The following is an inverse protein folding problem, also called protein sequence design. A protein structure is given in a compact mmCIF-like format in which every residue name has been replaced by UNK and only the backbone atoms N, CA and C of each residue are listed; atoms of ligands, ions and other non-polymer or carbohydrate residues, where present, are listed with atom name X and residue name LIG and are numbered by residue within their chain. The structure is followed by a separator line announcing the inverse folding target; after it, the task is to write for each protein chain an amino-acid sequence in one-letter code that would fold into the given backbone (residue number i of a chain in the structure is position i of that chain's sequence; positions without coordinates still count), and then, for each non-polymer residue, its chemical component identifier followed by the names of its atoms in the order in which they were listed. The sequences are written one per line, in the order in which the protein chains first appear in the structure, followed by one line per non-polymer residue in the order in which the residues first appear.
data_IF_897413616947
#
_entry.id   IF_897413616947
#
_cell.length_a   1.000
_cell.length_b   1.000
_cell.length_c   1.000
_cell.angle_alpha   90.00
_cell.angle_beta   90.00
_cell.angle_gamma   90.00
#
_symmetry.space_group_name_H-M   'P 1'
#
loop_
_entity.id
_entity.type
_entity.pdbx_description
1 polymer ?
#
# COMPACT_ATOMS: atom_id res chain seq x y z
N UNK A 1 2.72 9.66 28.42
CA UNK A 1 2.39 9.65 27.25
C UNK A 1 3.63 9.10 26.47
N UNK A 2 3.88 7.15 26.35
CA UNK A 2 5.17 6.54 26.05
C UNK A 2 5.16 6.94 24.12
N UNK A 3 6.22 7.73 23.99
CA UNK A 3 6.36 8.47 22.30
C UNK A 3 6.51 6.24 21.86
N UNK A 4 5.74 6.33 20.78
CA UNK A 4 5.64 4.96 19.53
C UNK A 4 7.34 5.18 19.08
N UNK A 5 8.55 4.22 19.17
CA UNK A 5 9.55 4.53 18.48
C UNK A 5 9.62 3.98 17.48
N UNK A 6 8.99 5.08 16.28
CA UNK A 6 9.40 4.95 14.90
C UNK A 6 10.49 4.64 14.34
N UNK A 7 10.69 3.96 12.98
CA UNK A 7 12.01 3.93 12.66
C UNK A 7 11.94 5.42 11.65
N UNK A 8 13.01 6.56 11.40
CA UNK A 8 13.03 7.46 10.60
C UNK A 8 13.77 7.23 9.63
N UNK A 9 12.84 7.83 8.52
CA UNK A 9 14.25 7.69 7.00
C UNK A 9 13.99 9.09 6.23
N UNK A 10 15.07 9.43 5.68
CA UNK A 10 15.28 10.33 5.76
C UNK A 10 14.99 10.88 3.88
N UNK A 11 14.61 11.54 3.82
CA UNK A 11 13.98 11.61 2.01
C UNK A 11 15.25 12.49 1.65
N UNK A 12 16.05 13.13 2.24
CA UNK A 12 17.14 13.87 1.74
C UNK A 12 16.66 15.50 2.12
N UNK A 13 17.28 16.67 1.67
CA UNK A 13 17.71 17.55 1.85
C UNK A 13 16.29 18.23 1.15
N UNK A 14 15.48 19.04 2.85
CA UNK A 14 14.37 19.84 2.16
C UNK A 14 12.96 18.90 1.74
N UNK A 15 13.16 17.51 1.66
CA UNK A 15 11.95 16.65 1.26
C UNK A 15 11.35 16.34 2.70
N UNK A 16 11.91 16.24 3.88
CA UNK A 16 11.24 15.85 4.88
C UNK A 16 11.72 13.99 4.97
N UNK A 17 11.18 13.35 6.07
CA UNK A 17 11.16 12.02 6.28
C UNK A 17 9.91 11.57 6.54
N UNK A 18 10.18 10.03 6.24
CA UNK A 18 9.21 9.31 6.64
C UNK A 18 9.24 8.66 7.95
N UNK A 19 8.53 8.37 8.79
CA UNK A 19 8.50 7.81 10.22
C UNK A 19 7.62 6.37 10.10
N UNK A 20 8.00 5.11 10.20
CA UNK A 20 7.27 3.92 9.85
C UNK A 20 7.46 3.53 11.42
N UNK A 21 6.22 3.25 11.87
CA UNK A 21 5.73 2.35 13.05
C UNK A 21 5.58 1.31 13.32
N UNK A 22 5.59 0.38 12.29
CA UNK A 22 5.25 -0.88 11.47
C UNK A 22 4.07 -1.36 10.71
N UNK A 23 3.14 -0.64 11.83
CA UNK A 23 1.58 -0.50 11.24
C UNK A 23 1.02 0.63 10.32
N UNK A 24 1.53 1.51 10.81
CA UNK A 24 1.02 2.70 10.26
C UNK A 24 2.68 3.73 9.68
N UNK A 25 2.26 4.47 9.00
CA UNK A 25 3.47 5.27 8.37
C UNK A 25 3.02 7.01 8.55
N UNK A 26 4.07 7.50 8.76
CA UNK A 26 4.04 8.87 9.18
C UNK A 26 4.86 9.90 7.89
N UNK A 27 4.28 10.73 7.70
CA UNK A 27 5.07 12.08 6.71
C UNK A 27 5.36 12.80 7.25
N UNK A 28 6.52 13.75 7.70
CA UNK A 28 7.42 15.04 8.69
C UNK A 28 7.96 15.84 7.26
N UNK A 29 7.15 16.89 7.17
CA UNK A 29 8.00 17.89 6.16
C UNK A 29 9.23 18.28 6.81
N UNK A 30 10.02 19.28 6.18
CA UNK A 30 10.95 19.57 6.79
C UNK A 30 10.79 20.90 7.17
N UNK A 31 11.21 20.77 8.63
CA UNK A 31 10.96 22.19 9.52
C UNK A 31 9.85 22.62 9.95
N UNK A 32 8.98 21.66 9.94
CA UNK A 32 7.66 21.36 10.82
C UNK A 32 7.54 20.35 11.51
N UNK A 33 7.02 20.61 12.87
CA UNK A 33 7.05 20.03 14.09
C UNK A 33 5.51 18.77 13.86
N UNK A 34 4.73 18.79 13.29
CA UNK A 34 3.58 18.49 13.32
C UNK A 34 3.69 17.58 11.75
N UNK A 35 2.82 16.31 11.78
CA UNK A 35 3.06 15.52 10.64
C UNK A 35 1.94 15.90 9.42
N UNK A 36 2.45 15.80 8.41
CA UNK A 36 1.41 16.58 7.23
C UNK A 36 0.53 15.15 7.46
N UNK A 37 0.87 13.95 7.38
CA UNK A 37 -0.08 13.04 7.34
C UNK A 37 0.41 11.69 7.89
N UNK A 38 -0.45 10.68 8.70
CA UNK A 38 -0.27 9.51 9.34
C UNK A 38 -1.39 8.42 8.58
N UNK A 39 -0.80 7.52 8.09
CA UNK A 39 -2.18 6.35 7.62
C UNK A 39 -1.26 4.98 7.88
N UNK A 40 -2.41 4.05 7.59
CA UNK A 40 -2.63 2.46 8.15
C UNK A 40 -1.94 2.23 6.33
N UNK A 41 -0.42 1.18 6.48
CA UNK A 41 0.13 1.39 4.97
C UNK A 41 -0.64 -0.07 4.23
N UNK A 42 -1.38 -0.66 5.27
CA UNK A 42 -2.32 -1.89 4.65
C UNK A 42 -3.48 -1.24 3.79
N UNK A 43 -4.46 -0.49 4.01
CA UNK A 43 -4.72 0.72 3.17
C UNK A 43 -4.82 1.29 2.06
N UNK A 44 -3.60 1.41 2.01
CA UNK A 44 -3.08 2.10 0.85
C UNK A 44 -2.73 1.27 -0.06
N UNK A 45 -4.26 1.75 -1.51
CA UNK A 45 -4.03 0.67 -2.49
C UNK A 45 -3.78 1.69 -3.87
N UNK A 46 -3.02 2.98 -3.61
CA UNK A 46 -3.08 3.95 -4.60
C UNK A 46 -2.38 5.11 -4.35
N UNK A 47 -1.40 6.12 -5.12
CA UNK A 47 -0.85 7.45 -5.13
C UNK A 47 -1.29 8.31 -6.28
N UNK A 48 -1.68 9.54 -6.52
CA UNK A 48 -1.73 10.18 -7.28
C UNK A 48 -0.49 11.69 -6.78
N UNK A 49 0.07 12.19 -8.02
CA UNK A 49 0.36 13.38 -7.91
C UNK A 49 -0.69 14.42 -9.07
N UNK A 50 -0.83 15.54 -8.61
CA UNK A 50 -0.96 16.34 -9.18
C UNK A 50 -1.19 17.67 -9.11
N UNK A 51 -1.17 19.04 -9.87
CA UNK A 51 -0.64 20.06 -9.73
C UNK A 51 -1.51 20.96 -8.92
N UNK A 52 -1.14 21.54 -8.15
CA UNK A 52 -1.37 22.89 -6.63
C UNK A 52 -2.85 23.16 -7.53
N UNK A 53 -3.43 23.40 -7.29
CA UNK A 53 -4.85 24.16 -7.58
C UNK A 53 -5.31 25.64 -6.41
N UNK A 54 -5.88 26.16 -7.13
CA UNK A 54 -6.40 27.49 -5.98
C UNK A 54 -6.99 27.11 -4.78
N UNK A 55 -7.44 26.23 -4.46
CA UNK A 55 -8.18 25.83 -3.59
C UNK A 55 -6.94 24.93 -2.48
N UNK A 56 -6.17 24.12 -3.03
CA UNK A 56 -5.10 23.19 -2.00
C UNK A 56 -4.30 24.47 -1.63
N UNK A 57 -3.54 26.08 -2.59
CA UNK A 57 -3.61 26.84 -1.50
C UNK A 57 -3.79 27.48 -0.54
N UNK A 58 -5.52 27.84 -0.15
CA UNK A 58 -6.08 27.70 0.67
C UNK A 58 -5.83 26.33 1.81
N UNK A 59 -6.77 25.38 1.56
CA UNK A 59 -6.72 24.42 1.88
C UNK A 59 -5.48 23.21 2.87
N UNK A 60 -4.32 23.74 2.16
CA UNK A 60 -2.91 22.76 2.49
C UNK A 60 -1.97 23.80 2.74
N UNK A 61 -2.04 24.54 2.60
CA UNK A 61 -0.92 26.43 2.53
C UNK A 61 0.08 25.85 1.21
N UNK A 62 -0.47 25.90 0.43
CA UNK A 62 0.33 24.80 -0.93
C UNK A 62 1.25 25.80 -1.74
N UNK A 63 2.23 25.78 -1.94
CA UNK A 63 2.74 26.99 -2.95
C UNK A 63 2.78 26.54 -4.33
N UNK A 64 2.71 27.29 -5.10
CA UNK A 64 3.21 27.27 -7.13
C UNK A 64 3.60 26.83 -7.29
N UNK A 65 4.78 26.30 -6.61
CA UNK A 65 5.98 25.40 -6.44
C UNK A 65 6.33 24.07 -6.40
N UNK A 66 4.90 23.65 -5.80
CA UNK A 66 4.80 22.69 -4.79
C UNK A 66 3.75 21.64 -5.78
N UNK A 67 3.66 20.65 -5.67
CA UNK A 67 2.63 19.45 -6.63
C UNK A 67 2.03 18.74 -5.15
N UNK A 68 0.81 18.53 -5.26
CA UNK A 68 -0.21 18.09 -4.29
C UNK A 68 0.18 16.19 -4.08
N UNK A 69 0.51 15.37 -3.66
CA UNK A 69 0.57 14.02 -3.37
C UNK A 69 -1.02 13.78 -2.29
N UNK A 70 -1.14 12.70 -3.71
CA UNK A 70 -2.71 12.31 -2.83
C UNK A 70 -2.25 10.75 -2.59
N UNK A 71 -2.46 9.86 -1.35
CA UNK A 71 -2.60 8.76 -1.26
C UNK A 71 -3.82 8.34 -1.09
N UNK A 72 -4.12 7.51 -1.61
CA UNK A 72 -5.37 6.68 -1.82
C UNK A 72 -6.02 4.93 -1.12
N UNK A 73 -6.87 5.17 -0.73
CA UNK A 73 -7.40 3.57 -0.24
C UNK A 73 -8.78 3.37 -0.47
N UNK A 74 -9.68 1.93 -0.89
CA UNK A 74 -10.40 1.50 -0.79
C UNK A 74 -11.45 2.58 -1.82
N UNK A 75 -11.53 3.18 -2.63
CA UNK A 75 -12.32 4.10 -3.55
C UNK A 75 -12.17 5.67 -2.86
N UNK A 76 -11.27 6.03 -1.48
CA UNK A 76 -10.91 7.49 -1.03
C UNK A 76 -9.91 7.74 -1.35
N UNK A 77 -9.46 9.03 -0.64
CA UNK A 77 -8.47 9.65 -0.36
C UNK A 77 -8.15 9.10 1.71
N UNK A 78 -6.78 8.81 1.30
CA UNK A 78 -6.62 8.82 2.58
C UNK A 78 -5.95 10.01 3.13
N UNK A 79 -5.23 10.44 2.20
CA UNK A 79 -4.58 11.76 2.77
C UNK A 79 -3.83 12.85 1.49
N UNK A 80 -4.06 13.90 1.77
CA UNK A 80 -3.42 15.11 0.86
C UNK A 80 -2.89 15.43 1.37
N UNK A 81 -1.28 16.28 0.96
CA UNK A 81 -0.07 17.16 0.70
C UNK A 81 0.18 17.50 0.14
N UNK A 82 0.45 18.71 0.32
CA UNK A 82 1.35 19.75 -0.99
C UNK A 82 3.01 19.19 -0.20
N UNK A 83 3.82 19.06 -1.59
CA UNK A 83 4.78 18.50 -1.79
C UNK A 83 5.78 19.33 -2.74
N UNK A 84 6.99 19.35 -2.13
CA UNK A 84 8.36 19.47 -3.63
C UNK A 84 8.48 18.72 -4.54
N UNK A 85 8.80 19.05 -5.54
CA UNK A 85 8.69 18.31 -6.48
C UNK A 85 9.73 17.20 -6.64
N UNK A 86 9.25 15.95 -6.97
CA UNK A 86 10.18 14.35 -6.41
C UNK A 86 9.75 14.07 -5.33
N UNK A 87 9.74 15.15 -4.41
CA UNK A 87 9.28 14.09 -2.99
C UNK A 87 8.42 12.84 -3.12
N UNK A 88 7.38 13.36 -3.84
CA UNK A 88 5.61 12.26 -4.29
C UNK A 88 6.36 10.99 -4.46
N UNK A 89 7.63 10.83 -5.03
CA UNK A 89 8.28 9.36 -5.83
C UNK A 89 9.31 8.68 -4.66
N UNK A 90 9.94 10.06 -3.44
CA UNK A 90 10.57 9.31 -2.19
C UNK A 90 9.17 8.59 -1.73
N UNK A 91 8.20 9.05 -1.12
CA UNK A 91 7.49 8.81 -0.10
C UNK A 91 6.77 7.57 -0.91
N UNK A 92 6.62 7.83 -2.02
CA UNK A 92 5.77 6.46 -2.77
C UNK A 92 6.73 5.15 -1.99
N UNK A 93 8.34 5.16 -2.78
CA UNK A 93 9.08 4.40 -2.53
C UNK A 93 8.98 3.74 -1.64
N UNK A 94 8.82 4.39 -0.14
CA UNK A 94 9.47 4.01 0.78
C UNK A 94 8.10 3.26 1.52
N UNK A 95 6.95 3.72 0.71
CA UNK A 95 5.86 3.30 1.39
C UNK A 95 5.13 2.24 0.62
N UNK A 96 5.98 1.92 -0.80
CA UNK A 96 6.05 0.69 -1.77
C UNK A 96 7.06 -0.65 -1.20
N UNK A 97 7.77 -0.40 -0.35
CA UNK A 97 8.88 -0.75 -0.03
C UNK A 97 8.31 -1.79 1.39
N UNK A 98 7.20 -0.89 1.67
CA UNK A 98 7.01 -1.40 3.32
C UNK A 98 6.24 -2.79 3.52
N UNK A 99 6.36 -3.37 3.98
CA UNK A 99 6.24 -5.51 3.71
C UNK A 99 4.79 -5.16 4.22
N UNK A 100 3.59 -4.06 4.62
CA UNK A 100 2.47 -4.52 4.65
C UNK A 100 2.01 -3.78 3.54
N UNK A 101 3.01 -2.62 2.67
CA UNK A 101 1.62 -2.74 1.51
C UNK A 101 1.15 -3.50 0.21
N UNK A 102 0.08 -3.30 0.47
CA UNK A 102 -0.63 -4.45 -0.50
C UNK A 102 -1.51 -5.60 0.34
N UNK A 103 -1.18 -5.71 1.38
CA UNK A 103 -1.74 -6.43 2.12
C UNK A 103 -3.24 -6.81 2.38
N UNK A 104 -3.92 -5.35 2.24
CA UNK A 104 -5.46 -5.52 2.13
C UNK A 104 -6.18 -4.76 0.64
N UNK A 105 -4.96 -4.91 -0.32
CA UNK A 105 -5.71 -5.11 -1.35
C UNK A 105 -6.27 -6.25 -2.48
N UNK A 106 -6.34 -7.75 -1.48
CA UNK A 106 -7.14 -8.66 -2.07
C UNK A 106 -8.16 -8.74 -1.85
N UNK A 107 -8.40 -7.82 -0.63
CA UNK A 107 -10.16 -8.25 -0.01
C UNK A 107 -11.27 -7.07 -0.65
N UNK A 108 -10.65 -6.61 -1.55
CA UNK A 108 -12.15 -5.63 -2.85
C UNK A 108 -12.12 -6.07 -3.45
N UNK A 109 -12.75 -7.20 -3.99
CA UNK A 109 -13.51 -8.04 -4.52
C UNK A 109 -15.49 -8.09 -4.49
N UNK A 110 -15.84 -7.59 -4.83
CA UNK A 110 -17.10 -7.22 -5.08
C UNK A 110 -17.84 -8.57 -4.78
N UNK A 111 -17.96 -9.26 -4.30
CA UNK A 111 -19.11 -10.58 -4.06
C UNK A 111 -18.12 -11.75 -3.27
N UNK A 112 -18.38 -12.28 -2.29
CA UNK A 112 -19.18 -13.37 -1.52
C UNK A 112 -18.63 -13.25 0.27
N UNK A 113 -19.83 -13.91 0.61
CA UNK A 113 -20.05 -13.64 2.10
C UNK A 113 -18.76 -14.99 2.92
N UNK A 114 -18.66 -14.24 3.88
CA UNK A 114 -17.94 -15.21 5.08
C UNK A 114 -17.96 -16.20 5.04
N UNK A 115 -16.46 -16.78 5.83
CA UNK A 115 -16.11 -17.23 7.33
C UNK A 115 -14.53 -18.03 6.67
N UNK A 116 -14.42 -17.85 8.17
CA UNK A 116 -13.24 -18.49 8.99
C UNK A 116 -11.28 -18.58 8.46
N UNK A 117 -10.66 -18.60 9.47
CA UNK A 117 -9.55 -19.01 9.97
C UNK A 117 -8.30 -19.17 8.92
N UNK A 118 -7.43 -18.82 9.34
CA UNK A 118 -6.21 -19.48 9.07
C UNK A 118 -5.35 -20.69 9.45
N UNK A 119 -5.39 -21.76 8.74
CA UNK A 119 -5.13 -23.15 8.79
C UNK A 119 -4.00 -23.72 7.82
N UNK A 120 -2.65 -23.40 7.19
CA UNK A 120 -2.20 -24.24 6.39
C UNK A 120 -3.26 -25.49 5.83
N UNK A 121 -3.10 -25.36 4.76
CA UNK A 121 -3.87 -26.84 4.31
C UNK A 121 -3.12 -27.35 3.00
N UNK A 122 -2.71 -28.12 2.27
CA UNK A 122 -2.34 -28.34 1.31
C UNK A 122 -3.00 -29.05 0.47
N UNK A 123 -4.50 -29.09 1.13
CA UNK A 123 -5.62 -29.61 0.22
C UNK A 123 -6.32 -28.16 -0.18
N UNK A 124 -6.03 -27.50 0.17
CA UNK A 124 -6.35 -26.27 -0.46
C UNK A 124 -5.79 -25.71 -1.97
N UNK A 125 -4.24 -25.97 -1.51
CA UNK A 125 -3.56 -26.28 -2.69
C UNK A 125 -4.32 -27.54 -3.72
N UNK A 126 -4.39 -28.63 -3.55
CA UNK A 126 -4.92 -29.46 -4.25
C UNK A 126 -6.07 -28.86 -5.20
N UNK A 127 -7.08 -28.39 -4.22
CA UNK A 127 -8.77 -27.70 -4.70
C UNK A 127 -8.61 -26.86 -5.33
N UNK A 128 -7.15 -25.56 -5.35
CA UNK A 128 -7.11 -24.73 -6.15
C UNK A 128 -6.48 -25.33 -7.47
N UNK A 129 -5.65 -26.39 -7.60
CA UNK A 129 -4.98 -27.08 -9.23
C UNK A 129 -6.31 -27.72 -9.43
N UNK A 130 -7.12 -28.11 -9.10
CA UNK A 130 -8.44 -29.35 -9.38
C UNK A 130 -9.26 -28.08 -10.23
N UNK A 131 -9.66 -26.74 -9.35
CA UNK A 131 -10.41 -25.52 -9.86
C UNK A 131 -9.57 -25.29 -11.77
N UNK A 132 -8.64 -24.92 -11.38
CA UNK A 132 -7.54 -24.55 -12.82
C UNK A 132 -7.59 -25.68 -13.49
N UNK A 133 -7.92 -27.00 -13.41
CA UNK A 133 -8.17 -28.10 -14.60
C UNK A 133 -9.34 -27.70 -14.79
N UNK A 134 -10.45 -27.49 -13.79
CA UNK A 134 -12.33 -27.43 -14.39
C UNK A 134 -12.11 -26.15 -15.72
N UNK A 135 -11.63 -24.91 -15.31
CA UNK A 135 -11.56 -24.21 -15.99
C UNK A 135 -11.16 -24.05 -17.14
N UNK A 136 -10.27 -25.26 -17.65
CA UNK A 136 -10.06 -25.59 -18.73
C UNK A 136 -8.39 -24.94 -19.50
N UNK A 137 -7.44 -24.53 -18.26
CA UNK A 137 -6.40 -23.76 -18.64
C UNK A 137 -5.61 -25.25 -18.49
N UNK A 138 -5.46 -26.15 -18.11
CA UNK A 138 -4.41 -27.09 -17.86
C UNK A 138 -4.97 -28.53 -18.51
N UNK A 139 -4.22 -28.79 -19.52
CA UNK A 139 -4.52 -30.30 -20.20
C UNK A 139 -4.36 -31.40 -18.80
N UNK A 140 -5.07 -32.38 -19.17
CA UNK A 140 -5.13 -33.78 -17.94
C UNK A 140 -3.62 -33.90 -17.96
N UNK A 141 -2.50 -34.05 -19.05
CA UNK A 141 -1.28 -34.40 -18.66
C UNK A 141 -0.78 -33.48 -18.19
N UNK A 142 -0.73 -32.22 -17.89
CA UNK A 142 -0.10 -31.26 -17.07
C UNK A 142 -0.40 -31.22 -15.73
N UNK A 143 -1.64 -31.73 -15.32
CA UNK A 143 -2.09 -31.37 -13.84
C UNK A 143 -1.36 -33.00 -12.88
N UNK A 144 -1.61 -34.18 -13.97
CA UNK A 144 -0.49 -34.81 -13.52
C UNK A 144 0.61 -35.19 -12.86
N UNK A 145 1.55 -34.52 -13.43
CA UNK A 145 2.70 -33.90 -13.81
C UNK A 145 3.25 -32.91 -12.55
N UNK A 146 2.05 -31.54 -12.31
CA UNK A 146 1.89 -31.05 -11.23
C UNK A 146 1.56 -31.99 -9.82
N UNK A 147 0.93 -32.74 -9.89
CA UNK A 147 0.39 -33.42 -8.80
C UNK A 147 1.16 -34.30 -8.52
N UNK A 148 2.09 -34.80 -9.11
CA UNK A 148 3.22 -36.02 -9.02
C UNK A 148 4.23 -35.11 -8.22
N UNK A 149 4.55 -33.83 -9.19
CA UNK A 149 5.72 -32.70 -8.40
C UNK A 149 5.48 -32.84 -7.02
N UNK A 150 4.11 -32.09 -6.55
CA UNK A 150 3.77 -31.56 -5.79
C UNK A 150 3.17 -32.82 -4.34
N UNK A 151 3.11 -34.57 -4.32
CA UNK A 151 3.64 -35.45 -3.90
C UNK A 151 4.88 -35.99 -3.62
N UNK A 152 6.02 -35.72 -4.10
CA UNK A 152 7.35 -36.16 -3.96
C UNK A 152 8.24 -35.27 -2.63
#
# INVERSE_FOLDING_TARGET
MAREVGNSIGLGFGNGSVIDYGDSVEYRQTGKLIPAFRVTVADITGFSVRKVTRDDKKRLDASALQQVFVVQGSGTTLAEVAVNHGTAAKIEQVLRAHPRFGTNVHQSTPGASSTATPTTSWVDELAKLAALRDTGVLTSEEFEIAKRKLIS
#
